data_IF_800603460603
#
_entry.id   IF_800603460603
#
_cell.length_a   1.000
_cell.length_b   1.000
_cell.length_c   1.000
_cell.angle_alpha   90.00
_cell.angle_beta   90.00
_cell.angle_gamma   90.00
#
_symmetry.space_group_name_H-M   'P 1'
#
loop_
_entity.id
_entity.type
_entity.pdbx_description
1 polymer ?
#
# COMPACT_ATOMS: atom_id res chain seq x y z
N UNK A 1 43.95 -6.37 3.15
CA UNK A 1 43.61 -5.72 4.41
C UNK A 1 42.34 -5.68 4.10
N UNK A 2 42.03 -6.70 5.32
CA UNK A 2 40.42 -6.92 5.85
C UNK A 2 39.67 -5.37 6.23
N UNK A 3 38.57 -5.28 5.56
CA UNK A 3 37.84 -4.03 5.73
C UNK A 3 37.16 -4.32 6.93
N UNK A 4 37.29 -3.90 8.11
CA UNK A 4 36.45 -4.04 9.11
C UNK A 4 35.11 -3.06 8.86
N UNK A 5 34.10 -3.59 8.20
CA UNK A 5 32.94 -2.72 8.37
C UNK A 5 32.64 -2.59 9.68
N UNK A 6 32.07 -1.36 10.22
CA UNK A 6 30.99 -0.88 11.24
C UNK A 6 29.76 -1.43 10.83
N UNK A 7 29.12 -2.14 10.82
CA UNK A 7 27.68 -1.79 11.23
C UNK A 7 27.21 -0.97 12.19
N UNK A 8 26.40 0.01 11.37
CA UNK A 8 26.13 0.98 12.44
C UNK A 8 24.95 0.37 13.16
N UNK A 9 24.85 0.22 14.29
CA UNK A 9 23.57 -0.15 15.31
C UNK A 9 22.83 0.50 15.70
N UNK A 10 22.61 1.93 14.97
CA UNK A 10 21.53 2.35 15.37
C UNK A 10 20.81 2.98 13.50
N UNK A 11 19.49 2.41 13.42
CA UNK A 11 18.73 2.64 11.89
C UNK A 11 19.16 3.98 11.58
N UNK A 12 18.70 5.35 12.61
CA UNK A 12 19.18 6.45 11.41
C UNK A 12 20.91 6.91 11.02
N UNK A 13 21.88 5.69 11.92
CA UNK A 13 22.81 5.92 11.01
C UNK A 13 23.52 4.70 10.07
N UNK A 14 22.22 3.84 9.80
CA UNK A 14 21.90 3.19 8.91
C UNK A 14 22.06 3.36 7.47
N UNK A 15 21.10 3.94 7.37
CA UNK A 15 20.27 4.93 6.47
C UNK A 15 20.29 6.59 6.63
N UNK A 16 21.37 7.22 6.52
CA UNK A 16 21.62 8.26 7.07
C UNK A 16 20.65 9.14 6.12
N UNK A 17 20.29 9.07 4.55
CA UNK A 17 19.45 9.00 3.01
C UNK A 17 18.43 9.59 3.98
N UNK A 18 17.24 8.91 5.09
CA UNK A 18 16.43 9.39 5.69
C UNK A 18 16.14 10.60 5.93
N UNK A 19 17.35 11.26 6.12
CA UNK A 19 17.57 12.70 6.93
C UNK A 19 18.44 13.36 5.58
N UNK A 20 17.56 13.87 4.44
CA UNK A 20 18.04 14.72 3.64
C UNK A 20 18.44 16.33 3.41
N UNK A 21 18.00 16.57 5.03
CA UNK A 21 18.43 17.89 5.31
C UNK A 21 19.72 17.99 5.90
N UNK A 22 20.34 16.77 6.57
CA UNK A 22 21.52 16.37 7.26
C UNK A 22 22.72 16.15 6.69
N UNK A 23 22.00 15.12 5.81
CA UNK A 23 22.84 14.58 4.90
C UNK A 23 22.68 14.71 3.11
N UNK A 24 22.67 15.67 2.78
CA UNK A 24 22.24 15.57 1.64
C UNK A 24 23.09 15.25 0.40
N UNK A 25 24.26 15.09 0.64
CA UNK A 25 25.64 14.59 -0.01
C UNK A 25 25.13 12.74 -0.37
N UNK A 26 24.79 12.25 0.68
CA UNK A 26 24.51 10.92 0.68
C UNK A 26 23.46 10.63 -0.03
N UNK A 27 22.22 11.32 -0.08
CA UNK A 27 20.83 11.28 -0.89
C UNK A 27 21.11 12.23 -2.12
N UNK A 28 21.98 11.99 -2.40
CA UNK A 28 22.60 12.95 -3.97
C UNK A 28 23.42 11.04 -4.88
N UNK A 29 24.55 10.61 -3.96
CA UNK A 29 25.11 10.11 -4.30
C UNK A 29 24.19 8.70 -4.42
N UNK A 30 23.30 8.54 -3.42
CA UNK A 30 22.61 6.91 -3.77
C UNK A 30 21.50 7.58 -4.99
N UNK A 31 21.52 8.77 -5.17
CA UNK A 31 20.54 8.64 -6.52
C UNK A 31 20.92 8.59 -7.68
N UNK A 32 22.29 9.28 -8.05
CA UNK A 32 23.19 9.32 -9.13
C UNK A 32 23.80 7.81 -9.23
N UNK A 33 23.39 7.06 -7.91
CA UNK A 33 24.08 5.45 -8.62
C UNK A 33 22.80 4.38 -9.08
N UNK A 34 21.80 5.27 -9.44
CA UNK A 34 20.10 4.86 -9.67
C UNK A 34 19.81 4.00 -8.90
N UNK A 35 19.77 4.12 -7.75
CA UNK A 35 19.12 3.38 -5.79
C UNK A 35 17.88 4.49 -5.90
N UNK A 36 17.02 3.81 -5.24
CA UNK A 36 16.40 4.76 -4.55
C UNK A 36 17.38 4.86 -2.92
N UNK A 37 16.91 6.43 -2.36
CA UNK A 37 17.56 6.48 -1.67
C UNK A 37 16.39 5.97 -0.44
N UNK A 38 17.37 5.18 0.83
CA UNK A 38 16.59 5.04 1.91
C UNK A 38 15.52 6.34 2.28
N UNK A 39 13.93 5.99 2.57
CA UNK A 39 13.03 7.46 2.87
C UNK A 39 12.82 8.36 1.69
N UNK A 40 13.15 7.74 0.44
CA UNK A 40 12.46 8.17 -0.39
C UNK A 40 11.30 7.31 -0.99
N UNK A 41 10.65 7.53 -1.69
CA UNK A 41 9.40 6.92 -1.99
C UNK A 41 9.56 7.28 -3.81
N UNK A 42 9.69 6.58 -4.81
CA UNK A 42 9.45 6.51 -6.00
C UNK A 42 7.83 5.52 -6.45
N UNK A 43 7.25 5.99 -6.46
CA UNK A 43 5.89 5.61 -7.03
C UNK A 43 6.17 4.70 -7.88
N UNK A 44 5.53 3.92 -8.39
CA UNK A 44 5.42 2.44 -9.20
C UNK A 44 4.56 2.51 -10.31
N UNK A 45 4.93 2.66 -11.40
CA UNK A 45 3.54 2.35 -12.50
C UNK A 45 3.45 3.84 -12.76
N UNK A 46 3.87 5.00 -12.11
CA UNK A 46 3.29 6.30 -12.65
C UNK A 46 2.79 6.82 -14.36
N UNK A 47 3.45 6.58 -14.84
CA UNK A 47 2.90 6.80 -16.04
C UNK A 47 1.57 6.15 -16.92
N UNK A 48 2.00 5.02 -16.20
CA UNK A 48 0.99 4.36 -16.50
C UNK A 48 -0.64 4.45 -15.65
N UNK A 49 -0.54 4.66 -14.65
CA UNK A 49 -1.56 5.02 -14.05
C UNK A 49 -2.29 6.51 -14.35
N UNK A 50 -1.32 7.15 -14.27
CA UNK A 50 -2.05 9.16 -15.53
C UNK A 50 -2.64 8.65 -16.44
N UNK A 51 -1.82 7.63 -17.25
CA UNK A 51 -2.51 7.16 -18.41
C UNK A 51 -3.80 6.16 -18.61
N UNK A 52 -3.80 5.81 -17.46
CA UNK A 52 -4.89 5.10 -17.37
C UNK A 52 -6.38 5.98 -17.04
N UNK A 53 -5.61 7.03 -15.91
CA UNK A 53 -6.83 8.07 -14.98
C UNK A 53 -7.38 8.43 -16.82
N UNK A 54 -6.47 9.37 -17.39
CA UNK A 54 -7.17 10.05 -18.50
C UNK A 54 -6.77 11.84 -18.03
N UNK A 55 -6.05 11.95 -17.07
CA UNK A 55 -6.06 13.26 -16.27
C UNK A 55 -5.92 14.20 -17.25
N UNK A 56 -6.54 15.47 -16.77
CA UNK A 56 -7.05 16.68 -17.50
C UNK A 56 -6.83 17.89 -16.46
N UNK A 57 -6.27 18.88 -17.01
CA UNK A 57 -6.90 20.07 -16.18
C UNK A 57 -8.31 20.21 -15.42
N UNK A 58 -8.25 20.74 -14.31
CA UNK A 58 -10.11 20.87 -13.86
C UNK A 58 -10.91 19.30 -12.84
N UNK A 59 -9.83 18.23 -13.37
CA UNK A 59 -11.03 17.19 -12.67
C UNK A 59 -10.79 17.07 -11.39
N UNK A 60 -11.35 16.82 -10.66
CA UNK A 60 -11.64 16.03 -9.50
C UNK A 60 -11.77 15.28 -8.95
N UNK A 61 -10.92 14.45 -7.81
CA UNK A 61 -10.51 12.67 -7.75
C UNK A 61 -9.97 12.21 -6.54
N UNK A 62 -10.34 11.01 -6.33
CA UNK A 62 -9.82 10.49 -4.69
C UNK A 62 -8.22 9.78 -5.20
N UNK A 63 -7.35 9.90 -4.41
CA UNK A 63 -6.39 8.89 -4.11
C UNK A 63 -6.70 8.43 -2.58
N UNK A 64 -7.03 7.13 -2.60
CA UNK A 64 -7.82 6.43 -1.99
C UNK A 64 -6.60 5.68 -0.67
N UNK A 65 -5.63 5.88 -1.14
CA UNK A 65 -4.09 5.65 -0.70
C UNK A 65 -3.14 6.44 -0.82
N UNK A 66 -3.19 7.60 -0.02
CA UNK A 66 -1.99 8.77 0.53
C UNK A 66 -1.04 8.62 0.32
N UNK A 67 -0.75 7.68 1.55
CA UNK A 67 0.65 7.03 1.54
C UNK A 67 1.71 8.56 1.82
N UNK A 68 3.25 8.52 1.08
CA UNK A 68 3.86 9.43 0.82
C UNK A 68 3.17 10.40 0.30
N UNK A 69 2.43 10.40 -0.90
CA UNK A 69 2.34 11.56 -1.62
C UNK A 69 2.73 11.70 -2.42
N UNK A 70 3.05 10.29 -3.51
CA UNK A 70 4.01 10.33 -4.84
C UNK A 70 3.55 10.27 -5.59
N UNK A 71 2.58 9.36 -5.74
CA UNK A 71 1.12 9.50 -6.86
C UNK A 71 0.46 10.42 -7.00
N UNK A 72 -0.16 11.22 -5.40
CA UNK A 72 -0.44 12.77 -5.76
C UNK A 72 -0.27 13.67 -5.76
N UNK A 73 1.57 13.89 -5.63
CA UNK A 73 2.21 15.21 -6.35
C UNK A 73 2.16 14.50 -7.78
N UNK A 74 2.05 14.02 -8.50
CA UNK A 74 2.18 13.23 -10.18
C UNK A 74 0.80 13.79 -10.75
N UNK A 75 -0.75 13.62 -9.91
CA UNK A 75 -1.70 13.43 -10.29
C UNK A 75 -2.20 14.92 -9.76
N UNK A 76 -1.29 15.76 -9.20
CA UNK A 76 -1.95 17.06 -8.84
C UNK A 76 -1.38 17.82 -9.94
N UNK A 77 -0.35 17.44 -10.25
CA UNK A 77 0.41 17.88 -11.68
C UNK A 77 -0.37 17.83 -12.85
N UNK A 78 -0.72 17.03 -12.89
CA UNK A 78 -1.73 16.67 -14.34
C UNK A 78 -3.35 17.76 -13.93
N UNK A 79 -3.95 17.67 -12.95
CA UNK A 79 -5.29 17.98 -12.88
C UNK A 79 -5.33 19.73 -12.61
N UNK A 80 -4.01 19.95 -12.35
CA UNK A 80 -3.98 21.92 -11.89
C UNK A 80 -4.05 22.42 -13.16
N UNK A 81 -4.35 23.80 -13.36
CA UNK A 81 -5.31 24.81 -12.90
C UNK A 81 -6.42 24.13 -12.38
N UNK A 82 -7.18 24.27 -11.64
CA UNK A 82 -8.71 23.96 -11.53
C UNK A 82 -9.25 22.85 -10.63
N UNK A 83 -8.01 21.92 -10.97
CA UNK A 83 -8.53 20.71 -10.46
C UNK A 83 -8.33 20.68 -8.60
N UNK A 84 -8.97 19.63 -7.91
CA UNK A 84 -8.61 18.56 -6.98
C UNK A 84 -8.83 17.47 -6.25
N UNK A 85 -7.55 17.41 -5.88
CA UNK A 85 -7.60 15.73 -4.92
C UNK A 85 -7.51 15.83 -3.81
N UNK A 86 -8.71 14.96 -3.39
CA UNK A 86 -8.70 14.37 -2.01
C UNK A 86 -7.93 12.90 -1.72
N UNK A 87 -7.34 13.47 -0.69
CA UNK A 87 -6.34 11.99 -0.15
C UNK A 87 -6.75 11.33 0.83
N UNK A 88 -6.99 10.12 0.60
CA UNK A 88 -7.94 9.25 2.15
C UNK A 88 -6.20 8.39 2.78
N UNK A 89 -5.73 8.62 3.98
CA UNK A 89 -5.15 7.08 4.67
C UNK A 89 -5.42 7.17 6.05
N UNK A 90 -5.73 6.34 6.08
CA UNK A 90 -5.52 5.19 7.65
C UNK A 90 -4.33 5.44 8.65
N UNK A 91 -3.10 6.13 8.43
CA UNK A 91 -1.96 6.42 9.26
C UNK A 91 -2.26 7.17 9.55
N UNK A 92 -1.86 7.71 11.16
CA UNK A 92 -2.23 9.02 11.67
C UNK A 92 -0.61 9.30 11.97
N UNK A 93 0.23 8.70 11.68
CA UNK A 93 1.93 9.00 11.63
C UNK A 93 2.27 9.65 10.22
N UNK A 94 2.15 9.17 9.13
CA UNK A 94 2.45 9.35 8.11
C UNK A 94 1.75 10.65 7.70
N UNK A 95 0.22 10.50 7.74
CA UNK A 95 -0.14 11.11 7.06
C UNK A 95 -0.07 12.84 7.03
N UNK A 96 0.30 13.04 8.48
CA UNK A 96 0.70 14.31 8.32
C UNK A 96 1.47 15.10 7.92
N UNK A 97 2.76 14.23 8.12
CA UNK A 97 4.22 14.39 6.93
C UNK A 97 3.73 14.35 5.91
N UNK A 98 3.09 13.95 4.80
CA UNK A 98 2.57 13.94 3.75
C UNK A 98 1.80 15.07 3.45
N UNK A 99 0.49 15.07 4.32
CA UNK A 99 0.07 16.87 3.80
C UNK A 99 1.43 18.17 3.76
N UNK A 100 2.33 17.99 4.82
CA UNK A 100 3.41 19.09 4.95
C UNK A 100 4.25 18.93 3.55
N UNK A 101 4.74 18.04 3.23
CA UNK A 101 5.11 17.76 1.85
C UNK A 101 4.53 18.00 1.08
N UNK A 102 3.42 17.93 0.77
CA UNK A 102 2.81 18.32 -0.58
C UNK A 102 2.37 19.40 -0.89
N UNK A 103 2.14 20.36 1.08
CA UNK A 103 2.07 22.04 0.85
C UNK A 103 3.56 22.68 0.43
N UNK A 104 4.67 22.11 0.93
CA UNK A 104 5.95 22.57 0.75
C UNK A 104 6.19 22.06 -0.66
N UNK A 105 5.40 21.05 -1.67
CA UNK A 105 5.46 21.32 -3.15
C UNK A 105 4.53 22.52 -3.72
N UNK A 106 3.81 23.13 -2.79
CA UNK A 106 3.18 24.40 -3.45
C UNK A 106 1.73 23.93 -3.81
N UNK A 107 1.39 22.45 -3.60
CA UNK A 107 -0.01 21.85 -3.50
C UNK A 107 -0.88 22.76 -2.34
N UNK A 108 -1.42 23.35 -2.76
CA UNK A 108 -2.38 24.57 -1.74
C UNK A 108 -3.77 23.43 -0.82
N UNK A 109 -4.44 24.43 -0.18
CA UNK A 109 -5.68 23.59 0.23
C UNK A 109 -6.93 24.14 -0.57
N UNK A 110 -6.45 25.13 -1.52
CA UNK A 110 -7.66 25.15 -3.06
C UNK A 110 -7.38 23.92 -3.51
N UNK A 111 -6.27 23.38 -3.60
CA UNK A 111 -6.34 21.40 -4.69
C UNK A 111 -6.17 20.87 -3.96
N UNK A 112 -5.49 20.69 -3.15
CA UNK A 112 -5.33 19.35 -2.02
C UNK A 112 -6.24 19.68 -0.63
N UNK A 113 -6.75 18.28 -0.39
CA UNK A 113 -6.85 18.13 0.85
C UNK A 113 -6.72 16.58 1.79
N UNK A 114 -6.71 16.15 2.58
CA UNK A 114 -6.55 14.93 3.12
C UNK A 114 -7.40 14.73 4.25
N UNK A 115 -7.88 13.37 4.61
CA UNK A 115 -8.87 12.67 5.15
C UNK A 115 -8.39 11.62 6.06
N UNK A 116 -8.16 11.43 7.25
CA UNK A 116 -8.25 10.44 7.81
C UNK A 116 -9.47 9.15 7.48
N UNK A 117 -9.27 8.72 7.07
CA UNK A 117 -10.25 7.74 6.30
C UNK A 117 -9.39 6.20 5.72
N UNK A 118 -10.56 4.87 5.71
CA UNK A 118 -9.92 3.76 5.12
C UNK A 118 -10.82 4.42 3.57
N UNK A 119 -10.06 3.70 2.41
CA UNK A 119 -10.22 3.90 0.88
C UNK A 119 -11.94 3.28 1.02
N UNK A 120 -12.52 2.33 1.74
CA UNK A 120 -13.86 2.17 2.11
C UNK A 120 -14.61 3.26 2.66
N UNK A 121 -14.65 4.29 2.79
CA UNK A 121 -15.12 4.95 3.51
C UNK A 121 -15.06 6.21 2.09
N UNK A 122 -14.88 5.71 1.23
CA UNK A 122 -14.95 7.19 0.40
C UNK A 122 -16.07 7.91 -0.09
N UNK A 123 -17.27 6.88 0.20
CA UNK A 123 -18.58 7.85 -0.01
C UNK A 123 -19.01 8.46 0.91
N UNK A 124 -18.67 8.02 2.29
CA UNK A 124 -18.76 9.22 3.15
C UNK A 124 -17.88 10.20 3.21
N UNK A 125 -16.79 10.41 3.21
CA UNK A 125 -15.60 11.51 3.25
C UNK A 125 -16.29 12.42 1.99
N UNK A 126 -16.75 12.08 0.27
CA UNK A 126 -17.32 12.45 -0.34
C UNK A 126 -18.98 13.09 -0.03
N UNK A 127 -19.70 12.55 0.45
CA UNK A 127 -20.82 13.19 1.08
C UNK A 127 -20.20 14.29 2.28
N UNK A 128 -19.62 14.31 3.22
CA UNK A 128 -19.13 15.62 4.08
C UNK A 128 -18.54 16.51 3.79
N UNK A 129 -17.82 16.11 1.92
CA UNK A 129 -17.25 17.32 1.70
C UNK A 129 -18.46 18.05 0.58
N UNK A 130 -19.90 17.71 0.70
CA UNK A 130 -21.08 17.91 -0.34
C UNK A 130 -21.13 17.36 -1.69
N UNK A 131 -20.12 16.35 -1.77
CA UNK A 131 -19.86 15.83 -3.26
C UNK A 131 -20.31 14.44 -3.32
N UNK A 132 -21.04 14.14 -4.63
CA UNK A 132 -21.88 13.29 -5.03
C UNK A 132 -20.81 11.62 -5.88
N UNK A 133 -20.18 13.05 -6.46
CA UNK A 133 -19.15 11.71 -7.34
C UNK A 133 -17.95 12.80 -8.15
N UNK A 134 -17.08 11.90 -8.33
CA UNK A 134 -15.82 12.58 -8.74
C UNK A 134 -14.90 11.80 -9.82
N UNK A 135 -14.22 12.58 -10.86
CA UNK A 135 -13.88 12.63 -12.11
C UNK A 135 -13.13 11.10 -12.25
N UNK A 136 -12.29 11.22 -11.20
CA UNK A 136 -11.52 9.72 -11.50
C UNK A 136 -11.46 9.06 -9.52
N UNK A 137 -10.67 8.28 -9.29
CA UNK A 137 -10.17 7.46 -8.29
C UNK A 137 -9.38 6.49 -8.17
N UNK A 138 -8.29 7.06 -7.71
CA UNK A 138 -7.14 6.05 -7.68
C UNK A 138 -6.89 5.21 -6.82
N UNK A 139 -6.19 4.49 -6.27
CA UNK A 139 -5.76 3.21 -5.34
C UNK A 139 -4.78 2.73 -5.44
N UNK A 140 -2.92 2.63 -5.26
CA UNK A 140 -1.76 1.95 -4.49
C UNK A 140 -2.10 1.28 -2.93
N UNK A 141 -2.73 -0.17 -3.66
CA UNK A 141 -2.71 -1.11 -2.53
C UNK A 141 -1.62 -2.02 -1.48
N UNK A 142 -2.07 -1.73 -0.53
CA UNK A 142 -0.60 -2.33 0.41
C UNK A 142 -0.35 -1.50 1.38
N UNK A 143 0.71 -1.82 1.70
CA UNK A 143 1.54 -0.80 2.96
C UNK A 143 2.76 0.09 2.07
N UNK A 144 2.69 0.87 2.73
CA UNK A 144 3.49 2.05 2.02
C UNK A 144 5.12 1.59 2.77
N UNK A 145 6.45 2.03 1.85
CA UNK A 145 7.17 1.81 1.78
C UNK A 145 7.65 2.31 3.46
N UNK A 146 7.47 3.55 4.03
CA UNK A 146 7.88 4.08 5.29
C UNK A 146 7.37 3.08 6.22
N UNK A 147 6.24 2.20 6.21
CA UNK A 147 5.74 1.55 7.14
C UNK A 147 6.35 0.23 7.11
N UNK A 148 6.97 -0.13 6.26
CA UNK A 148 7.79 -1.44 5.58
C UNK A 148 9.54 -0.99 6.19
N UNK A 149 9.86 0.22 5.86
CA UNK A 149 11.39 0.39 6.07
C UNK A 149 11.48 0.73 7.67
N UNK A 150 10.11 0.94 8.37
CA UNK A 150 10.27 1.65 10.30
C UNK A 150 10.22 0.13 10.80
N UNK A 151 11.05 -0.31 11.70
CA UNK A 151 11.18 -1.73 12.35
C UNK A 151 10.14 -1.38 13.62
N UNK A 152 9.89 -0.29 14.15
CA UNK A 152 9.23 -0.01 14.57
C UNK A 152 7.26 -0.60 14.91
N UNK A 153 7.30 -0.71 13.39
CA UNK A 153 6.17 -0.80 12.86
C UNK A 153 5.18 -2.37 12.52
N UNK A 154 6.78 -3.09 13.00
CA UNK A 154 6.38 -4.32 12.43
C UNK A 154 5.85 -5.04 11.06
N UNK A 155 6.45 -4.02 9.99
CA UNK A 155 5.64 -4.76 8.61
C UNK A 155 7.08 -5.65 8.47
N UNK A 156 8.57 -5.74 8.79
CA UNK A 156 9.44 -6.33 8.32
C UNK A 156 9.86 -7.63 8.93
N UNK A 157 9.87 -8.41 8.24
CA UNK A 157 11.25 -9.86 8.79
C UNK A 157 12.51 -9.67 8.62
N UNK A 158 13.28 -8.66 8.74
CA UNK A 158 14.73 -8.09 7.94
C UNK A 158 15.47 -7.75 9.62
N UNK A 159 14.97 -6.93 10.52
CA UNK A 159 15.03 -6.00 11.28
C UNK A 159 14.15 -6.56 12.31
N UNK A 160 14.75 -6.32 13.89
CA UNK A 160 13.56 -6.61 14.77
C UNK A 160 12.84 -5.16 15.78
N UNK A 161 11.75 -5.64 15.27
CA UNK A 161 10.54 -4.81 16.21
C UNK A 161 9.40 -5.60 16.86
N UNK A 162 8.48 -4.69 17.46
CA UNK A 162 6.89 -5.29 18.24
C UNK A 162 6.68 -5.68 16.64
N UNK A 163 5.71 -7.00 17.16
CA UNK A 163 4.67 -7.54 16.18
C UNK A 163 3.47 -6.84 15.87
N UNK A 164 3.47 -5.61 15.41
CA UNK A 164 2.50 -4.71 15.44
C UNK A 164 1.51 -5.09 13.91
N UNK A 165 2.20 -4.69 12.96
CA UNK A 165 1.71 -4.56 11.89
C UNK A 165 0.50 -3.83 11.45
N UNK A 166 -0.49 -3.03 12.60
CA UNK A 166 -1.21 -1.75 11.94
C UNK A 166 -0.88 -0.50 11.77
N UNK A 167 -2.11 -0.43 10.66
CA UNK A 167 -1.56 0.87 9.44
C UNK A 167 -1.70 1.85 10.41
N UNK A 168 -3.03 1.15 11.08
CA UNK A 168 -3.42 2.81 12.09
C UNK A 168 -3.02 1.88 13.76
N UNK A 169 -1.56 2.49 14.62
CA UNK A 169 -1.40 2.03 15.58
C UNK A 169 -2.57 2.27 17.16
N UNK A 170 -3.76 3.00 16.85
CA UNK A 170 -4.63 3.55 17.52
C UNK A 170 -5.42 2.93 17.37
N UNK A 171 -5.90 1.62 17.00
CA UNK A 171 -7.23 1.15 16.34
C UNK A 171 -6.44 -0.49 16.28
N UNK A 172 -7.59 -1.36 16.65
CA UNK A 172 -7.39 -2.85 16.33
C UNK A 172 -6.87 -3.61 17.17
N UNK A 173 -6.67 -4.88 17.01
CA UNK A 173 -5.41 -5.57 17.53
C UNK A 173 -4.32 -6.00 16.61
N UNK A 174 -2.87 -5.54 17.51
CA UNK A 174 -1.87 -5.83 16.89
C UNK A 174 -1.72 -7.44 16.41
N UNK A 175 -0.62 -7.50 15.52
CA UNK A 175 -0.50 -9.16 14.83
C UNK A 175 0.41 -9.75 16.01
N UNK A 176 0.83 -9.84 17.10
CA UNK A 176 0.88 -10.83 18.17
C UNK A 176 -0.26 -10.32 19.29
N UNK A 177 -1.28 -10.05 19.19
CA UNK A 177 -2.65 -10.34 19.74
C UNK A 177 -3.30 -10.75 19.01
N UNK A 178 -3.10 -10.38 17.69
CA UNK A 178 -4.14 -11.33 16.70
C UNK A 178 -3.45 -13.30 17.04
N UNK A 179 -2.05 -13.32 17.05
CA UNK A 179 -1.89 -14.57 17.32
C UNK A 179 -1.73 -15.41 18.36
N UNK A 180 -1.73 -14.68 19.46
CA UNK A 180 -2.21 -15.01 21.07
C UNK A 180 -3.90 -15.49 21.51
N UNK A 181 -4.34 -14.51 20.31
CA UNK A 181 -6.06 -14.78 20.17
C UNK A 181 -6.71 -15.74 19.23
N UNK A 182 -6.49 -16.28 18.46
CA UNK A 182 -6.68 -17.47 17.27
C UNK A 182 -6.43 -18.77 17.58
N UNK A 183 -7.18 -19.81 17.14
CA UNK A 183 -7.09 -20.92 17.16
C UNK A 183 -6.52 -21.52 16.41
N UNK A 184 -5.83 -22.52 16.04
CA UNK A 184 -5.38 -23.45 14.61
C UNK A 184 -6.22 -23.24 14.07
N UNK A 185 -7.35 -23.45 13.83
CA UNK A 185 -8.13 -23.50 12.56
C UNK A 185 -8.35 -21.85 12.20
N UNK A 186 -8.60 -20.85 13.01
CA UNK A 186 -8.70 -19.30 12.25
C UNK A 186 -7.57 -19.12 12.13
N UNK A 187 -6.20 -19.93 12.51
CA UNK A 187 -4.98 -19.09 11.75
C UNK A 187 -4.43 -19.46 10.38
N UNK A 188 -4.78 -21.20 9.90
CA UNK A 188 -4.85 -21.77 9.13
C UNK A 188 -5.49 -21.07 7.99
N UNK A 189 -6.73 -20.77 8.36
CA UNK A 189 -7.59 -20.30 7.40
C UNK A 189 -7.24 -19.11 6.62
N UNK A 190 -6.99 -17.90 7.91
CA UNK A 190 -5.44 -16.71 7.08
C UNK A 190 -4.94 -16.70 6.70
N UNK A 191 -3.97 -18.11 6.95
CA UNK A 191 -2.67 -17.90 6.31
C UNK A 191 -2.95 -18.64 4.82
N UNK A 192 -3.88 -19.46 4.59
CA UNK A 192 -4.64 -19.96 3.31
C UNK A 192 -5.05 -18.76 2.40
N UNK A 193 -5.78 -18.03 3.31
CA UNK A 193 -7.14 -17.32 2.31
C UNK A 193 -6.40 -15.93 1.88
N UNK A 194 -5.39 -15.44 2.55
CA UNK A 194 -4.69 -13.64 2.78
C UNK A 194 -3.29 -13.93 1.98
N UNK A 195 -2.60 -15.36 1.91
CA UNK A 195 -1.51 -15.79 1.21
C UNK A 195 -1.12 -16.80 0.56
N UNK A 196 -2.05 -17.68 0.01
CA UNK A 196 -1.98 -18.75 -0.23
C UNK A 196 -0.75 -19.83 0.45
N UNK A 197 -0.94 -19.46 1.61
CA UNK A 197 0.47 -20.79 2.20
C UNK A 197 0.05 -21.88 2.13
N UNK A 198 0.87 -22.56 1.43
CA UNK A 198 0.88 -23.87 1.08
C UNK A 198 0.52 -25.04 2.79
N UNK A 199 1.45 -24.52 3.59
CA UNK A 199 1.69 -24.92 4.95
C UNK A 199 0.96 -24.20 6.14
N UNK A 200 -0.03 -23.93 5.90
CA UNK A 200 -1.25 -23.41 6.53
C UNK A 200 -1.30 -23.93 8.34
N UNK A 201 -1.41 -25.22 7.65
CA UNK A 201 -1.83 -26.00 8.68
C UNK A 201 -0.74 -26.49 9.88
N UNK A 202 -0.23 -26.38 9.25
CA UNK A 202 1.44 -26.85 9.91
C UNK A 202 2.00 -25.99 10.98
N UNK A 203 2.00 -24.69 10.24
CA UNK A 203 2.31 -23.13 10.53
C UNK A 203 1.25 -23.05 12.41
N UNK A 204 -0.06 -22.86 11.45
CA UNK A 204 -1.44 -22.49 12.32
C UNK A 204 -1.62 -22.88 13.94
N UNK A 205 -1.06 -24.46 13.66
CA UNK A 205 -0.85 -25.59 14.73
C UNK A 205 -0.17 -25.40 16.02
N UNK A 206 1.29 -24.65 15.23
CA UNK A 206 2.52 -24.38 16.05
C UNK A 206 2.61 -23.14 16.42
N UNK A 207 2.01 -22.28 16.15
CA UNK A 207 1.62 -20.82 16.20
C UNK A 207 0.90 -20.14 16.89
N UNK A 208 -0.94 -20.92 16.42
CA UNK A 208 -1.92 -20.46 17.39
C UNK A 208 -1.96 -20.26 18.95
N UNK A 209 -2.24 -19.25 19.49
CA UNK A 209 -2.35 -19.24 21.24
C UNK A 209 -0.61 -18.95 21.61
N UNK A 210 -0.01 -18.42 21.18
CA UNK A 210 1.34 -18.07 21.39
C UNK A 210 1.72 -16.54 21.34
N UNK A 211 2.21 -16.63 22.64
CA UNK A 211 3.01 -15.21 22.83
C UNK A 211 3.64 -14.94 21.87
N UNK A 212 4.01 -14.25 21.12
CA UNK A 212 5.11 -13.88 20.21
C UNK A 212 5.18 -12.06 20.60
N UNK A 213 6.36 -11.71 20.64
CA UNK A 213 6.11 -10.18 20.74
C UNK A 213 7.08 -9.44 19.65
N UNK A 214 8.12 -10.40 19.20
CA UNK A 214 9.31 -9.28 18.22
C UNK A 214 8.88 -10.22 16.65
N UNK A 215 9.49 -9.25 15.94
CA UNK A 215 9.27 -9.45 14.06
C UNK A 215 10.33 -10.63 14.10
N UNK A 216 12.07 -10.60 15.06
CA UNK A 216 12.45 -11.71 15.07
C UNK A 216 11.95 -12.82 15.43
N UNK A 217 11.25 -12.88 16.77
CA UNK A 217 10.70 -14.40 17.28
C UNK A 217 9.91 -15.11 16.37
N UNK A 218 8.81 -14.01 16.02
CA UNK A 218 8.51 -14.72 14.31
C UNK A 218 9.30 -15.83 13.57
N UNK A 219 9.85 -15.02 13.31
CA UNK A 219 11.11 -15.52 12.50
C UNK A 219 11.91 -16.67 12.67
N UNK A 220 12.40 -16.80 13.82
CA UNK A 220 12.73 -17.65 14.36
C UNK A 220 11.91 -18.93 14.69
N UNK A 221 10.69 -18.91 14.75
CA UNK A 221 9.38 -20.10 15.12
C UNK A 221 9.01 -20.47 13.90
N UNK A 222 8.96 -19.73 12.84
CA UNK A 222 9.10 -20.27 11.23
C UNK A 222 10.07 -20.80 10.74
N UNK A 223 11.50 -20.54 10.81
CA UNK A 223 12.73 -21.38 10.87
C UNK A 223 12.58 -22.63 11.66
N UNK A 224 12.12 -22.61 12.86
CA UNK A 224 12.42 -23.67 13.53
C UNK A 224 10.94 -24.87 12.55
N UNK A 225 9.76 -24.20 12.21
CA UNK A 225 8.90 -25.11 11.61
C UNK A 225 9.42 -25.73 10.51
N UNK A 226 9.68 -24.57 9.31
CA UNK A 226 9.75 -24.71 7.82
C UNK A 226 11.25 -24.14 7.68
N UNK A 227 12.35 -24.98 7.95
CA UNK A 227 13.55 -25.09 7.83
C UNK A 227 13.99 -24.20 6.17
N UNK A 228 13.78 -25.54 5.31
CA UNK A 228 14.10 -24.98 4.27
C UNK A 228 13.28 -24.22 2.73
N UNK A 229 12.28 -23.52 3.30
CA UNK A 229 11.31 -22.91 2.42
C UNK A 229 11.39 -21.38 3.41
N UNK A 230 12.19 -21.01 4.41
CA UNK A 230 11.70 -20.19 5.37
C UNK A 230 11.79 -18.89 4.72
N UNK A 231 12.48 -18.50 3.56
CA UNK A 231 12.10 -17.15 3.27
C UNK A 231 10.59 -16.72 2.43
N UNK A 232 10.39 -17.75 1.86
CA UNK A 232 8.57 -17.51 1.09
C UNK A 232 7.80 -17.33 1.83
N UNK A 233 7.75 -18.46 3.02
CA UNK A 233 6.98 -18.88 4.28
C UNK A 233 6.96 -17.57 4.79
N UNK A 234 7.68 -16.90 5.51
CA UNK A 234 8.03 -15.86 6.36
C UNK A 234 7.50 -14.91 5.13
N UNK A 235 7.47 -13.97 3.98
CA UNK A 235 6.35 -13.04 3.62
C UNK A 235 5.37 -13.48 3.10
N UNK A 236 4.76 -14.82 3.36
CA UNK A 236 3.74 -14.97 3.36
C UNK A 236 2.62 -15.04 4.77
N UNK A 237 3.37 -15.56 5.63
CA UNK A 237 3.22 -15.38 6.68
C UNK A 237 2.90 -13.59 7.17
N UNK A 238 3.80 -13.00 7.05
CA UNK A 238 3.87 -11.70 7.09
C UNK A 238 2.99 -10.76 6.38
N UNK A 239 2.51 -11.05 5.19
CA UNK A 239 1.17 -10.95 4.48
C UNK A 239 0.17 -11.56 5.02
N UNK A 240 0.10 -12.36 5.49
CA UNK A 240 -1.56 -12.99 5.63
C UNK A 240 -1.70 -12.23 7.22
N UNK A 241 -1.02 -11.94 7.99
CA UNK A 241 -1.28 -11.46 9.29
C UNK A 241 -1.09 -10.08 9.39
N UNK A 242 -0.21 -9.10 8.00
CA UNK A 242 -0.88 -7.86 8.01
C UNK A 242 -2.09 -7.40 7.49
N UNK A 243 -2.74 -8.37 6.02
CA UNK A 243 -3.84 -8.54 5.92
C UNK A 243 -5.38 -8.92 6.84
N UNK A 244 -4.97 -9.35 7.82
CA UNK A 244 -5.97 -10.05 8.90
C UNK A 244 -6.42 -8.89 9.23
N UNK A 245 -4.64 -8.17 10.36
CA UNK A 245 -4.59 -7.00 11.32
C UNK A 245 -5.62 -5.56 10.78
N UNK A 246 -5.43 -5.70 9.46
CA UNK A 246 -5.51 -4.34 8.87
C UNK A 246 -7.29 -4.42 7.81
N UNK A 247 -8.04 -5.98 7.96
CA UNK A 247 -8.75 -5.77 7.56
C UNK A 247 -8.65 -5.92 5.87
N UNK A 248 -7.67 -5.65 5.41
CA UNK A 248 -7.38 -5.03 3.92
C UNK A 248 -8.21 -6.18 3.07
N UNK A 249 -8.58 -6.96 2.65
CA UNK A 249 -9.65 -7.42 1.89
C UNK A 249 -11.03 -7.51 2.11
N UNK A 250 -11.52 -7.13 3.75
CA UNK A 250 -12.64 -6.66 3.61
C UNK A 250 -12.88 -5.60 3.65
N UNK A 251 -11.78 -4.62 3.40
CA UNK A 251 -11.82 -2.50 3.16
C UNK A 251 -11.58 -3.17 1.33
N UNK A 252 -11.09 -3.62 1.14
CA UNK A 252 -11.41 -3.89 -0.58
C UNK A 252 -12.44 -4.24 -1.33
N UNK A 253 -13.25 -5.32 -0.65
CA UNK A 253 -14.43 -5.66 -1.44
C UNK A 253 -15.42 -4.64 -1.05
N UNK A 254 -15.51 -4.05 0.34
CA UNK A 254 -16.47 -2.33 0.29
C UNK A 254 -16.12 -1.73 -0.79
N UNK A 255 -14.79 -1.05 -0.60
CA UNK A 255 -14.40 0.09 -1.68
C UNK A 255 -14.67 -0.59 -3.32
N UNK A 256 -14.80 -1.40 -3.51
CA UNK A 256 -15.00 -2.02 -5.17
C UNK A 256 -16.52 -2.14 -5.10
N UNK A 257 -17.42 -1.91 -4.38
CA UNK A 257 -18.92 -1.93 -4.07
C UNK A 257 -19.27 -0.26 -4.53
N UNK A 258 -18.57 0.32 -3.60
CA UNK A 258 -19.02 1.76 -3.10
C UNK A 258 -18.38 2.72 -4.18
N UNK A 259 -16.74 2.59 -4.98
CA UNK A 259 -16.23 3.50 -5.87
C UNK A 259 -17.25 3.86 -7.45
N UNK A 260 -17.73 2.50 -7.75
CA UNK A 260 -18.72 2.51 -9.16
C UNK A 260 -19.49 4.05 -8.62
N UNK A 261 -19.89 4.13 -7.79
CA UNK A 261 -20.90 4.70 -7.44
C UNK A 261 -20.41 6.41 -6.95
N UNK A 262 -19.83 6.21 -6.39
CA UNK A 262 -18.64 7.47 -6.40
C UNK A 262 -17.96 8.34 -7.77
N UNK A 263 -18.04 7.79 -9.17
CA UNK A 263 -17.55 7.89 -9.73
C UNK A 263 -18.41 8.54 -10.85
N UNK A 264 -18.65 9.96 -11.83
CA UNK A 264 -19.27 10.19 -12.37
C UNK A 264 -19.60 9.02 -13.89
N UNK A 265 -20.34 9.52 -14.54
CA UNK A 265 -20.24 9.12 -15.87
C UNK A 265 -18.80 9.86 -16.64
N UNK A 266 -18.55 8.29 -17.31
CA UNK A 266 -17.26 8.33 -18.22
C UNK A 266 -15.91 8.76 -17.23
N UNK A 267 -16.09 8.66 -15.65
CA UNK A 267 -15.02 8.58 -14.44
C UNK A 267 -14.50 7.51 -14.63
N UNK A 268 -12.90 7.61 -14.03
CA UNK A 268 -12.10 6.39 -13.91
C UNK A 268 -11.85 6.09 -13.04
N UNK A 269 -11.34 4.69 -12.46
CA UNK A 269 -10.97 4.22 -11.48
C UNK A 269 -9.86 3.41 -12.11
N UNK A 270 -8.61 3.50 -11.39
CA UNK A 270 -7.46 2.49 -11.37
C UNK A 270 -6.71 2.14 -10.10
N UNK A 271 -6.67 1.04 -10.58
CA UNK A 271 -6.05 0.05 -8.82
C UNK A 271 -4.62 -0.73 -9.16
N UNK A 272 -3.91 -0.11 -7.95
CA UNK A 272 -2.67 -0.83 -7.80
C UNK A 272 -2.61 -2.26 -7.23
N UNK A 273 -1.98 -2.99 -7.55
CA UNK A 273 -1.95 -4.62 -6.54
C UNK A 273 -0.63 -4.94 -6.46
N UNK A 274 0.13 -5.54 -5.24
CA UNK A 274 1.23 -6.20 -5.36
C UNK A 274 1.00 -7.61 -5.17
N UNK A 275 0.40 -8.38 -4.97
CA UNK A 275 0.15 -9.94 -4.94
C UNK A 275 -1.76 -10.52 -5.34
N UNK A 276 -1.32 -11.56 -5.58
CA UNK A 276 -2.46 -12.13 -6.25
C UNK A 276 -4.17 -11.78 -5.56
N UNK A 277 -4.23 -12.00 -4.11
CA UNK A 277 -5.09 -11.87 -3.46
C UNK A 277 -6.05 -10.59 -3.71
N UNK A 278 -5.11 -10.02 -3.66
CA UNK A 278 -5.78 -7.88 -4.06
C UNK A 278 -6.01 -7.79 -5.74
N UNK A 279 -5.28 -8.30 -6.59
CA UNK A 279 -5.30 -8.64 -8.20
C UNK A 279 -6.88 -9.39 -8.12
N UNK A 280 -6.92 -10.56 -7.70
CA UNK A 280 -7.68 -11.48 -7.96
C UNK A 280 -9.26 -10.46 -7.63
N UNK A 281 -9.37 -10.20 -6.50
CA UNK A 281 -10.46 -9.26 -6.09
C UNK A 281 -10.91 -8.24 -7.08
N UNK A 282 -9.51 -7.06 -7.37
CA UNK A 282 -10.07 -6.12 -8.50
C UNK A 282 -11.05 -6.81 -9.75
N UNK A 283 -10.06 -7.86 -10.66
CA UNK A 283 -10.33 -8.45 -11.56
C UNK A 283 -11.53 -8.96 -11.74
N UNK A 284 -11.99 -9.60 -10.43
CA UNK A 284 -13.53 -10.18 -10.65
C UNK A 284 -14.65 -8.87 -10.59
N UNK A 285 -14.53 -8.05 -9.79
CA UNK A 285 -14.94 -6.86 -9.77
C UNK A 285 -15.54 -6.22 -11.37
N UNK A 286 -14.25 -6.34 -11.79
CA UNK A 286 -14.30 -5.22 -12.50
C UNK A 286 -14.73 -6.04 -13.98
N UNK A 287 -14.83 -7.00 -13.48
CA UNK A 287 -15.54 -8.12 -14.72
C UNK A 287 -16.46 -7.99 -14.73
N UNK A 288 -16.96 -8.46 -13.23
CA UNK A 288 -18.83 -8.45 -13.12
C UNK A 288 -19.50 -7.08 -13.20
N UNK A 289 -18.64 -6.17 -12.75
CA UNK A 289 -19.71 -4.41 -12.98
C UNK A 289 -19.35 -4.19 -14.78
N UNK A 290 -18.17 -4.95 -15.58
CA UNK A 290 -18.23 -4.81 -17.11
C UNK A 290 -19.93 -5.94 -17.71
N UNK A 291 -19.94 -6.59 -17.32
CA UNK A 291 -21.03 -7.74 -17.96
C UNK A 291 -22.48 -7.02 -17.03
N UNK A 292 -22.56 -6.20 -16.12
CA UNK A 292 -23.95 -5.64 -15.07
C UNK A 292 -24.06 -4.14 -16.11
N UNK A 293 -23.18 -3.77 -16.70
CA UNK A 293 -23.43 -2.83 -17.39
C UNK A 293 -23.20 -1.34 -16.40
N UNK A 294 -22.50 -1.57 -15.44
CA UNK A 294 -22.03 -0.60 -14.78
C UNK A 294 -21.01 0.20 -14.68
N UNK A 295 -19.36 -0.12 -15.85
CA UNK A 295 -18.61 -0.70 -16.70
C UNK A 295 -18.86 -0.19 -18.05
N UNK A 296 -18.38 0.97 -18.75
CA UNK A 296 -18.10 0.71 -20.38
C UNK A 296 -17.31 -0.32 -20.66
N UNK A 297 -16.46 0.05 -20.19
CA UNK A 297 -14.28 -0.19 -20.21
C UNK A 297 -13.75 -0.99 -18.83
N UNK A 298 -13.07 -1.50 -19.30
CA UNK A 298 -12.08 -2.39 -18.09
C UNK A 298 -10.77 -2.50 -18.81
N UNK A 299 -9.27 -2.22 -18.75
CA UNK A 299 -7.93 -3.02 -18.55
C UNK A 299 -8.33 -4.31 -19.16
N UNK A 300 -8.46 -4.63 -20.47
CA UNK A 300 -8.13 -6.08 -21.10
C UNK A 300 -7.09 -6.84 -20.53
N UNK A 301 -6.00 -6.61 -20.24
CA UNK A 301 -4.76 -7.36 -19.56
C UNK A 301 -4.21 -7.10 -18.59
N UNK A 302 -3.49 -7.08 -17.79
CA UNK A 302 -2.73 -6.21 -16.56
C UNK A 302 -1.57 -6.10 -16.79
N UNK A 303 -1.94 -4.46 -16.45
CA UNK A 303 -0.28 -3.45 -16.58
C UNK A 303 0.72 -3.74 -15.73
N UNK A 304 1.77 -4.03 -15.79
CA UNK A 304 3.10 -4.19 -15.13
C UNK A 304 3.97 -3.13 -15.63
N UNK A 305 4.89 -2.94 -14.64
CA UNK A 305 6.29 -2.10 -14.66
C UNK A 305 7.17 -2.70 -15.63
N UNK A 306 8.04 -1.44 -16.72
CA UNK A 306 8.85 -1.97 -17.63
C UNK A 306 10.13 -2.82 -17.13
N UNK A 307 10.71 -3.29 -17.83
CA UNK A 307 11.99 -4.39 -17.31
C UNK A 307 12.95 -3.07 -16.92
N UNK A 308 12.95 -1.61 -17.22
CA UNK A 308 13.30 -0.83 -17.01
C UNK A 308 13.43 -0.32 -15.44
N UNK A 309 12.16 0.17 -15.23
CA UNK A 309 11.43 0.24 -14.28
C UNK A 309 11.93 -0.85 -12.84
N UNK A 310 11.41 -2.08 -13.30
CA UNK A 310 11.87 -3.49 -12.53
C UNK A 310 13.14 -3.41 -11.78
N UNK A 311 14.03 -3.09 -12.49
CA UNK A 311 15.74 -2.89 -12.30
C UNK A 311 15.99 -1.94 -11.90
N UNK A 312 15.49 -0.79 -11.90
CA UNK A 312 15.36 0.66 -10.75
C UNK A 312 15.15 0.48 -9.76
N UNK A 313 13.60 0.25 -9.42
CA UNK A 313 12.81 -0.34 -8.03
C UNK A 313 11.95 -1.51 -8.22
N UNK A 314 12.75 -2.60 -7.63
CA UNK A 314 12.22 -3.53 -7.47
C UNK A 314 10.90 -3.75 -6.23
N UNK A 315 10.47 -2.89 -6.03
CA UNK A 315 9.00 -2.57 -5.19
C UNK A 315 7.97 -2.73 -6.67
N UNK A 316 8.28 -2.12 -7.37
CA UNK A 316 7.38 -2.69 -8.76
C UNK A 316 7.34 -4.26 -9.19
N UNK A 317 8.37 -5.00 -9.15
CA UNK A 317 8.03 -6.30 -9.60
C UNK A 317 6.95 -7.18 -9.65
N UNK A 318 5.84 -7.15 -8.17
CA UNK A 318 4.85 -7.47 -7.81
C UNK A 318 3.70 -6.40 -8.63
N UNK A 319 4.23 -5.46 -8.85
CA UNK A 319 2.86 -4.50 -9.12
C UNK A 319 2.15 -4.84 -10.67
N UNK A 320 0.55 -4.92 -10.24
CA UNK A 320 -0.54 -4.88 -11.20
C UNK A 320 -1.19 -3.91 -11.09
N UNK A 321 -0.90 -3.00 -12.41
CA UNK A 321 -2.54 -1.96 -12.54
C UNK A 321 -3.50 -2.30 -13.15
N UNK A 322 -5.04 -2.07 -13.03
CA UNK A 322 -6.16 -2.16 -13.33
C UNK A 322 -6.72 -1.27 -13.65
N UNK A 323 -7.81 -1.11 -14.66
CA UNK A 323 -8.84 0.61 -14.63
C UNK A 323 -10.02 0.08 -15.19
N UNK A 324 -10.73 0.88 -14.62
CA UNK A 324 -12.06 0.61 -15.23
C UNK A 324 -13.05 1.86 -15.31
N UNK A 325 -13.62 2.07 -16.40
CA UNK A 325 -14.24 3.38 -16.69
C UNK A 325 -15.94 3.42 -16.37
N UNK A 326 -16.11 3.66 -15.69
CA UNK A 326 -18.01 4.35 -15.34
C UNK A 326 -18.82 4.76 -16.91
N UNK A 327 -19.91 3.33 -17.09
CA UNK A 327 -20.87 4.20 -17.68
C UNK A 327 -21.34 5.13 -17.65
N UNK A 328 -21.51 6.02 -19.18
CA UNK A 328 -22.41 7.20 -19.51
C UNK A 328 -24.07 6.69 -19.45
N UNK A 329 -24.84 7.30 -18.99
CA UNK A 329 -25.95 6.49 -19.34
C UNK A 329 -26.53 7.88 -20.48
#
# INVERSE_FOLDING_TARGET
VRYSGKNPRKFSQKYKEHDPQLYPDVVAKVAASGKTPAGTHIPVLVNECLAALQLQPGLVGVDGTLGYGGHAQQILSKILPGGRLIGLDVDPLEQPKTIARLRAAGFGEDCFEAHRSNYAGIGKVLIQLGLSEVDFIFADLGCSSMQIDDPSRGFTFKDDGPLDMRMNPQRGMSAAEFLLRSDADQLSAVLTENADEPRAELIAHSLAGRTITSTLELVRALDAIVPDESHDTKRRVFQALRIAVNEEFTALDAFLRTAPHCLKAGGRIAILTFHSGEDRRVKKAFQQGKREGVYSAISDEIITASAEEKRANPRAIPAKLRWAERKSF
#
